data_IF_061895677197
#
_entry.id   IF_061895677197
#
_cell.length_a   1.000
_cell.length_b   1.000
_cell.length_c   1.000
_cell.angle_alpha   90.00
_cell.angle_beta   90.00
_cell.angle_gamma   90.00
#
_symmetry.space_group_name_H-M   'P 1'
#
loop_
_entity.id
_entity.type
_entity.pdbx_description
1 polymer ?
#
# COMPACT_ATOMS: atom_id res chain seq x y z
N UNK A 1 -6.80 16.67 2.91
CA UNK A 1 -6.92 15.58 1.60
C UNK A 1 -8.03 14.58 2.08
N UNK A 2 -8.54 13.60 1.23
CA UNK A 2 -8.86 12.55 1.82
C UNK A 2 -8.02 11.81 2.12
N UNK A 3 -8.37 10.88 2.92
CA UNK A 3 -7.18 9.65 3.10
C UNK A 3 -8.06 7.99 2.74
N UNK A 4 -6.64 7.32 2.15
CA UNK A 4 -7.11 6.04 1.21
C UNK A 4 -6.22 4.98 2.58
N UNK A 5 -7.51 3.56 2.23
CA UNK A 5 -6.50 2.67 2.88
C UNK A 5 -5.84 1.91 1.82
N UNK A 6 -5.00 1.36 1.68
CA UNK A 6 -4.58 0.50 0.07
C UNK A 6 -3.91 -0.83 0.90
N UNK A 7 -4.42 -1.45 0.16
CA UNK A 7 -4.12 -3.08 0.65
C UNK A 7 -3.81 -3.52 -1.25
N UNK A 8 -2.56 -4.07 -0.57
CA UNK A 8 -2.00 -5.08 -1.76
C UNK A 8 -1.65 -6.29 -1.15
N UNK A 9 -1.75 -7.14 -1.90
CA UNK A 9 -1.67 -8.57 -1.88
C UNK A 9 -1.05 -9.32 -3.15
N UNK A 10 -0.06 -10.22 -2.52
CA UNK A 10 0.89 -11.01 -3.79
C UNK A 10 1.06 -12.45 -3.38
N UNK A 11 1.73 -13.37 -4.25
CA UNK A 11 2.08 -14.24 -4.00
C UNK A 11 3.30 -14.72 -3.25
N UNK A 12 3.54 -15.74 -2.39
CA UNK A 12 4.84 -15.87 -1.89
C UNK A 12 5.96 -15.95 -2.45
N UNK A 13 6.04 -16.28 -3.70
CA UNK A 13 7.14 -16.07 -4.10
C UNK A 13 7.54 -14.52 -4.90
N UNK A 14 6.38 -13.64 -4.53
CA UNK A 14 6.54 -12.20 -5.24
C UNK A 14 7.00 -11.31 -4.13
N UNK A 15 6.86 -11.99 -2.71
CA UNK A 15 7.50 -10.76 -1.66
C UNK A 15 8.50 -9.96 -1.83
N UNK A 16 9.53 -10.52 -2.55
CA UNK A 16 11.10 -10.02 -2.43
C UNK A 16 11.12 -8.78 -3.35
N UNK A 17 9.99 -9.22 -4.59
CA UNK A 17 10.26 -8.61 -5.85
C UNK A 17 8.96 -7.35 -5.18
N UNK A 18 8.03 -7.62 -4.74
CA UNK A 18 7.34 -6.25 -4.10
C UNK A 18 7.61 -4.85 -3.53
N UNK A 19 8.66 -5.47 -2.42
CA UNK A 19 9.58 -4.63 -1.61
C UNK A 19 10.91 -4.01 -2.29
N UNK A 20 11.03 -4.90 -3.31
CA UNK A 20 12.45 -3.83 -4.17
C UNK A 20 11.47 -3.13 -5.30
N UNK A 21 10.70 -3.32 -5.93
CA UNK A 21 9.83 -2.30 -6.57
C UNK A 21 10.02 -1.14 -6.01
N UNK A 22 9.92 -0.74 -4.99
CA UNK A 22 10.27 0.25 -4.47
C UNK A 22 11.38 0.92 -4.91
N UNK A 23 12.37 0.55 -4.85
CA UNK A 23 13.83 0.79 -5.40
C UNK A 23 13.66 1.80 -6.52
N UNK A 24 13.97 3.21 -6.00
CA UNK A 24 13.76 3.86 -7.77
C UNK A 24 12.68 4.85 -8.41
N UNK A 25 11.99 4.17 -6.91
CA UNK A 25 10.45 4.71 -7.09
C UNK A 25 10.41 5.81 -6.26
N UNK A 26 10.03 6.93 -6.48
CA UNK A 26 10.12 8.53 -5.82
C UNK A 26 8.69 8.45 -5.06
N UNK A 27 8.55 8.34 -3.86
CA UNK A 27 6.97 7.99 -3.16
C UNK A 27 7.17 8.44 -1.54
N UNK A 28 6.32 9.42 -1.27
CA UNK A 28 6.17 9.76 0.19
C UNK A 28 5.84 7.76 1.10
N UNK A 29 6.05 6.69 0.73
CA UNK A 29 5.77 5.92 1.08
C UNK A 29 7.26 4.96 1.59
N UNK A 30 8.65 5.66 0.87
CA UNK A 30 9.34 5.04 1.59
C UNK A 30 10.01 5.33 2.76
N UNK A 31 10.61 4.63 3.21
CA UNK A 31 11.34 4.47 4.53
C UNK A 31 10.21 4.54 5.52
N UNK A 32 9.06 4.52 5.72
CA UNK A 32 7.81 4.59 6.49
C UNK A 32 7.74 3.06 6.78
N UNK A 33 7.30 3.15 7.78
CA UNK A 33 6.60 1.77 8.26
C UNK A 33 4.74 1.56 7.68
N UNK A 34 4.67 0.20 7.52
CA UNK A 34 3.66 -0.20 6.90
C UNK A 34 3.19 -1.37 7.74
N UNK A 35 1.86 -1.77 7.67
CA UNK A 35 0.95 -3.18 8.02
C UNK A 35 1.33 -3.73 7.28
N UNK A 36 2.25 -5.28 7.67
CA UNK A 36 2.69 -6.70 6.72
C UNK A 36 1.68 -7.63 7.50
N UNK A 37 1.25 -8.72 6.68
CA UNK A 37 1.03 -9.76 7.12
C UNK A 37 2.69 -10.52 6.60
N UNK A 38 2.92 -10.66 6.11
CA UNK A 38 4.43 -11.03 5.47
C UNK A 38 5.08 -11.97 6.29
N UNK A 39 5.57 -11.23 7.80
CA UNK A 39 6.12 -11.78 8.82
C UNK A 39 5.50 -12.92 9.53
N UNK A 40 4.07 -13.08 9.29
CA UNK A 40 3.34 -13.77 9.91
C UNK A 40 2.89 -15.49 9.03
N UNK A 41 3.46 -15.21 7.98
CA UNK A 41 2.74 -16.04 7.00
C UNK A 41 1.73 -15.61 6.32
N UNK A 42 0.99 -14.21 6.06
CA UNK A 42 0.19 -13.82 4.97
C UNK A 42 1.28 -13.14 4.39
N UNK A 43 0.69 -12.62 3.01
CA UNK A 43 1.57 -12.08 1.94
C UNK A 43 0.21 -11.01 1.31
N UNK A 44 -0.08 -9.85 2.18
CA UNK A 44 -0.69 -8.62 2.58
C UNK A 44 0.13 -7.65 2.80
N UNK A 45 0.29 -5.77 2.65
CA UNK A 45 0.48 -5.13 2.94
C UNK A 45 -0.85 -4.22 2.76
N UNK A 46 -0.54 -3.29 3.79
CA UNK A 46 -1.70 -2.04 4.42
C UNK A 46 -0.97 -0.91 4.35
N UNK A 47 -1.63 0.41 4.01
CA UNK A 47 -1.04 1.97 3.61
C UNK A 47 -2.12 2.54 4.06
N UNK A 48 -1.69 3.36 4.74
CA UNK A 48 -3.04 4.72 4.80
C UNK A 48 -2.36 5.84 4.62
N UNK A 49 -2.89 6.37 2.99
CA UNK A 49 -2.15 7.13 2.39
C UNK A 49 -3.25 8.56 2.24
N UNK A 50 -2.57 10.02 2.35
CA UNK A 50 -3.42 11.09 1.70
C UNK A 50 -3.61 11.21 0.60
N UNK A 51 -4.04 11.29 -0.22
CA UNK A 51 -4.04 11.76 -1.54
C UNK A 51 -5.64 11.93 -1.97
N UNK A 52 -5.16 13.25 -3.74
CA UNK A 52 -6.70 13.70 -3.35
C UNK A 52 -7.91 13.35 -4.68
N UNK A 53 -7.32 11.65 -5.05
CA UNK A 53 -7.94 10.49 -5.76
C UNK A 53 -6.94 9.32 -5.51
N UNK A 54 -8.16 8.50 -5.61
CA UNK A 54 -8.16 7.14 -5.48
C UNK A 54 -7.07 6.89 -6.46
N UNK A 55 -7.01 7.10 -8.08
CA UNK A 55 -5.86 7.44 -8.51
C UNK A 55 -4.32 8.14 -7.87
N UNK A 56 -4.76 8.81 -7.60
CA UNK A 56 -3.05 9.77 -6.87
C UNK A 56 -2.52 8.97 -5.90
N UNK A 57 -3.88 8.22 -5.28
CA UNK A 57 -3.51 7.00 -4.14
C UNK A 57 -2.42 6.01 -4.70
N UNK A 58 -2.76 5.20 -5.92
CA UNK A 58 -2.30 4.49 -6.40
C UNK A 58 -1.10 4.64 -7.16
N UNK A 59 -0.98 5.93 -7.70
CA UNK A 59 0.46 6.81 -7.95
C UNK A 59 1.03 6.29 -6.68
N UNK A 60 1.07 6.49 -5.60
CA UNK A 60 2.03 6.82 -4.55
C UNK A 60 3.01 5.09 -4.79
N UNK A 61 2.24 3.98 -5.12
CA UNK A 61 2.89 2.48 -5.43
C UNK A 61 4.06 2.44 -6.74
N UNK A 62 4.64 1.87 -6.68
CA UNK A 62 5.47 1.10 -8.02
C UNK A 62 4.13 0.53 -8.69
N UNK A 63 4.59 0.43 -10.59
CA UNK A 63 3.00 0.05 -11.05
C UNK A 63 3.14 -1.21 -10.34
N UNK A 64 4.24 -2.07 -10.11
CA UNK A 64 4.13 -3.60 -9.95
C UNK A 64 2.90 -4.00 -8.75
N UNK A 65 3.68 -2.94 -7.70
CA UNK A 65 2.51 -2.99 -6.71
C UNK A 65 1.24 -2.54 -6.59
N UNK A 66 1.00 -1.72 -7.51
CA UNK A 66 -0.55 -1.24 -7.78
C UNK A 66 -1.29 -1.87 -8.45
N UNK A 67 -0.61 -2.72 -9.33
CA UNK A 67 -1.26 -3.58 -10.13
C UNK A 67 -2.22 -4.65 -8.94
N UNK A 68 -1.46 -5.17 -8.57
CA UNK A 68 -2.00 -5.62 -6.85
C UNK A 68 -2.27 -5.38 -6.10
N UNK A 69 -2.79 -4.10 -5.69
CA UNK A 69 -3.43 -3.71 -5.10
C UNK A 69 -4.69 -3.22 -5.17
N UNK A 70 -5.59 -2.76 -4.02
CA UNK A 70 -6.85 -2.21 -3.85
C UNK A 70 -6.76 -0.81 -2.98
N UNK A 71 -7.30 0.26 -3.47
CA UNK A 71 -7.80 1.22 -2.19
C UNK A 71 -9.20 1.50 -2.35
N UNK A 72 -9.07 1.90 -1.10
CA UNK A 72 -10.39 2.37 -0.46
C UNK A 72 -10.72 3.65 0.06
N UNK A 73 -11.31 4.68 0.09
CA UNK A 73 -11.86 5.73 0.73
C UNK A 73 -11.89 5.72 2.25
N UNK A 74 -11.38 6.26 3.72
CA UNK A 74 -11.84 5.87 4.33
C UNK A 74 -11.64 6.70 5.38
N UNK A 75 -12.17 7.38 6.69
CA UNK A 75 -12.40 8.39 7.64
C UNK A 75 -12.34 7.39 9.04
N UNK A 76 -11.86 8.49 10.07
CA UNK A 76 -11.98 8.01 10.87
C UNK A 76 -13.54 8.36 11.66
N UNK A 77 -13.69 7.16 12.15
CA UNK A 77 -14.99 6.92 12.72
C UNK A 77 -14.95 6.48 14.43
N UNK A 78 -15.79 7.38 15.43
CA UNK A 78 -15.89 6.70 16.77
C UNK A 78 -16.84 5.78 16.81
N UNK A 79 -15.89 4.59 17.54
CA UNK A 79 -16.65 3.08 17.48
C UNK A 79 -17.72 2.97 18.83
N UNK A 80 -19.02 3.37 18.82
CA UNK A 80 -20.18 3.37 20.16
C UNK A 80 -19.74 2.84 21.35
#
# INVERSE_FOLDING_TARGET
>A
MPRFLVHHRHAPHQCGIAFAAFKGHESPLRHRAALASCPAGGHAIWWAVEAASDDDALRQLPFYVAQRSTVTQVAEVEIP
#
